data_IF_449913897763
#
_entry.id   IF_449913897763
#
_cell.length_a   1.000
_cell.length_b   1.000
_cell.length_c   1.000
_cell.angle_alpha   90.00
_cell.angle_beta   90.00
_cell.angle_gamma   90.00
#
_symmetry.space_group_name_H-M   'P 1'
#
loop_
_entity.id
_entity.type
_entity.pdbx_description
1 polymer ?
#
# COMPACT_ATOMS: atom_id res chain seq x y z
N UNK A 1 -4.84 -22.15 -6.25
CA UNK A 1 -5.49 -21.43 -5.83
C UNK A 1 -6.01 -20.25 -6.52
N UNK A 2 -7.13 -19.64 -6.85
CA UNK A 2 -7.70 -18.79 -7.57
C UNK A 2 -7.15 -17.06 -7.48
N UNK A 3 -6.78 -16.67 -8.43
CA UNK A 3 -5.82 -15.61 -8.31
C UNK A 3 -7.23 -14.78 -9.27
N UNK A 4 -7.72 -13.56 -8.77
CA UNK A 4 -8.43 -12.64 -9.20
C UNK A 4 -7.58 -10.98 -9.51
N UNK A 5 -7.50 -10.94 -10.75
CA UNK A 5 -7.46 -9.13 -10.56
C UNK A 5 -8.21 -8.55 -11.38
N UNK A 6 -8.44 -7.43 -10.31
CA UNK A 6 -9.51 -6.30 -10.42
C UNK A 6 -8.80 -5.46 -10.69
N UNK A 7 -9.25 -4.52 -12.23
CA UNK A 7 -8.67 -3.37 -12.70
C UNK A 7 -9.83 -2.40 -12.39
N UNK A 8 -9.47 -1.59 -11.66
CA UNK A 8 -10.31 -0.14 -11.40
C UNK A 8 -9.77 0.64 -12.84
N UNK A 9 -11.17 1.28 -13.31
CA UNK A 9 -11.17 2.01 -14.34
C UNK A 9 -11.43 3.10 -13.75
N UNK A 10 -10.63 4.60 -14.49
CA UNK A 10 -11.71 5.93 -14.32
C UNK A 10 -10.92 6.37 -13.12
N UNK A 11 -11.27 8.23 -12.90
CA UNK A 11 -10.30 8.43 -12.24
C UNK A 11 -10.54 8.60 -11.02
N UNK A 12 -9.27 7.38 -10.61
CA UNK A 12 -9.57 7.04 -9.33
C UNK A 12 -9.72 7.82 -7.65
N UNK A 13 -9.41 9.22 -8.04
CA UNK A 13 -9.87 10.49 -7.17
C UNK A 13 -10.89 10.30 -7.20
N UNK A 14 -12.05 10.71 -7.94
CA UNK A 14 -13.38 11.50 -8.26
C UNK A 14 -14.05 9.76 -8.03
N UNK A 15 -13.78 8.60 -8.27
CA UNK A 15 -14.81 7.58 -8.49
C UNK A 15 -14.21 6.57 -6.83
N UNK A 16 -13.24 6.93 -6.41
CA UNK A 16 -12.34 6.61 -4.71
C UNK A 16 -13.56 5.67 -4.21
N UNK A 17 -14.60 6.29 -3.96
CA UNK A 17 -15.73 5.48 -2.82
C UNK A 17 -16.13 4.05 -3.87
N UNK A 18 -16.80 4.84 -5.29
CA UNK A 18 -17.07 3.54 -6.16
C UNK A 18 -16.66 2.57 -6.09
N UNK A 19 -15.19 2.88 -6.53
CA UNK A 19 -14.14 1.73 -6.82
C UNK A 19 -13.82 0.53 -5.35
N UNK A 20 -14.40 1.42 -3.88
CA UNK A 20 -14.20 0.51 -2.86
C UNK A 20 -15.36 -0.25 -2.85
N UNK A 21 -16.27 0.32 -2.87
CA UNK A 21 -17.83 -0.20 -2.83
C UNK A 21 -17.94 -1.88 -4.41
N UNK A 22 -17.52 -1.11 -4.89
CA UNK A 22 -16.78 -2.06 -6.21
C UNK A 22 -16.15 -3.93 -5.52
N UNK A 23 -15.14 -3.08 -5.25
CA UNK A 23 -14.15 -4.26 -4.64
C UNK A 23 -14.96 -5.14 -3.07
N UNK A 24 -15.16 -4.74 -2.03
CA UNK A 24 -16.21 -4.87 -1.04
C UNK A 24 -17.24 -5.12 -1.96
N UNK A 25 -18.06 -5.07 -2.57
CA UNK A 25 -19.37 -5.69 -3.25
C UNK A 25 -18.69 -7.29 -4.17
N UNK A 26 -17.51 -7.43 -4.80
CA UNK A 26 -17.25 -8.45 -5.37
C UNK A 26 -16.43 -9.52 -4.24
N UNK A 27 -16.06 -9.14 -3.11
CA UNK A 27 -15.55 -9.72 -2.55
C UNK A 27 -16.83 -10.44 -1.82
N UNK A 28 -17.81 -9.55 -1.50
CA UNK A 28 -18.81 -10.80 -0.87
C UNK A 28 -19.85 -11.32 -2.03
N UNK A 29 -20.43 -10.94 -2.83
CA UNK A 29 -20.64 -11.61 -3.92
C UNK A 29 -19.82 -13.22 -4.11
N UNK A 30 -18.76 -13.02 -4.41
CA UNK A 30 -17.52 -13.76 -4.38
C UNK A 30 -17.18 -15.11 -3.18
N UNK A 31 -18.37 -14.53 -2.05
CA UNK A 31 -18.02 -15.15 -0.39
C UNK A 31 -16.23 -15.10 0.07
N UNK A 32 -15.62 -14.29 -0.75
CA UNK A 32 -14.41 -14.48 -0.36
C UNK A 32 -14.32 -13.77 1.01
N UNK A 33 -13.80 -14.50 1.95
CA UNK A 33 -13.89 -14.07 3.67
C UNK A 33 -11.74 -13.52 3.34
N UNK A 34 -10.99 -14.02 3.17
CA UNK A 34 -9.80 -14.21 3.25
C UNK A 34 -8.63 -14.40 2.22
N UNK A 35 -8.37 -13.23 1.73
CA UNK A 35 -7.38 -13.14 0.79
C UNK A 35 -5.92 -12.48 0.41
N UNK A 36 -5.07 -12.98 -0.27
CA UNK A 36 -4.02 -12.29 -0.60
C UNK A 36 -3.98 -11.56 -1.93
N UNK A 37 -4.10 -9.86 -1.37
CA UNK A 37 -4.09 -8.54 -1.90
C UNK A 37 -2.22 -8.01 -2.86
N UNK A 38 -2.75 -7.84 -3.96
CA UNK A 38 -1.58 -7.20 -4.92
C UNK A 38 -2.11 -5.59 -5.67
N UNK A 39 -1.73 -4.69 -5.37
CA UNK A 39 -2.28 -3.12 -5.58
C UNK A 39 -1.21 -2.61 -5.80
N UNK A 40 -1.22 -1.87 -6.85
CA UNK A 40 -0.12 -0.43 -8.23
C UNK A 40 -0.44 0.32 -7.96
N UNK A 41 0.47 1.08 -7.31
CA UNK A 41 0.02 3.09 -7.47
C UNK A 41 -1.21 2.96 -6.57
N UNK A 42 -1.95 4.03 -7.28
CA UNK A 42 -3.18 4.57 -6.55
C UNK A 42 -4.13 3.42 -6.04
N UNK A 43 -4.15 2.35 -6.73
CA UNK A 43 -5.21 1.06 -6.31
C UNK A 43 -5.04 0.49 -5.00
N UNK A 44 -3.59 1.30 -4.54
CA UNK A 44 -2.63 0.72 -2.76
C UNK A 44 -3.64 1.57 -1.94
N UNK A 45 -4.18 2.75 -2.56
CA UNK A 45 -4.98 3.70 -1.37
C UNK A 45 -6.59 3.11 -1.03
N UNK A 46 -7.24 2.60 -2.20
CA UNK A 46 -8.40 1.73 -2.16
C UNK A 46 -8.24 0.67 -1.52
N UNK A 47 -7.25 -0.05 -1.44
CA UNK A 47 -6.78 -1.17 -1.02
C UNK A 47 -6.73 -1.12 0.47
N UNK A 48 -5.84 0.09 0.95
CA UNK A 48 -5.53 1.03 2.37
C UNK A 48 -7.06 1.17 2.75
N UNK A 49 -7.72 1.53 2.20
CA UNK A 49 -9.25 2.33 2.42
C UNK A 49 -10.12 0.76 2.75
N UNK A 50 -10.17 0.41 2.16
CA UNK A 50 -10.86 -1.16 2.47
C UNK A 50 -9.85 -2.06 3.90
N UNK A 51 -9.27 -2.23 4.23
CA UNK A 51 -8.16 -2.50 5.41
C UNK A 51 -8.60 -1.92 6.40
N UNK A 52 -8.34 -0.84 6.27
CA UNK A 52 -8.71 0.16 7.84
C UNK A 52 -10.21 -0.42 8.15
N UNK A 53 -11.34 -0.58 7.05
CA UNK A 53 -12.84 -0.70 7.14
C UNK A 53 -13.34 -2.34 7.26
N UNK A 54 -12.37 -2.97 6.83
CA UNK A 54 -12.88 -4.39 7.18
C UNK A 54 -11.06 -5.26 7.04
N UNK A 55 -10.54 -5.51 7.98
CA UNK A 55 -9.74 -5.55 8.27
C UNK A 55 -9.55 -6.98 8.26
N UNK A 56 -10.47 -8.11 8.11
CA UNK A 56 -10.61 -9.73 8.44
C UNK A 56 -10.80 -10.00 6.82
N UNK A 57 -10.86 -9.00 5.38
CA UNK A 57 -10.76 -9.63 4.63
C UNK A 57 -9.62 -9.97 3.65
N UNK A 58 -8.24 -8.72 4.43
CA UNK A 58 -7.39 -9.47 3.82
C UNK A 58 -6.14 -9.80 4.70
N UNK A 59 -5.52 -11.26 4.14
CA UNK A 59 -4.62 -12.12 4.82
C UNK A 59 -3.46 -11.60 4.79
N UNK A 60 -2.56 -10.76 3.43
CA UNK A 60 -1.04 -10.26 3.24
C UNK A 60 -1.91 -9.20 2.23
N UNK A 61 -0.62 -7.78 2.10
CA UNK A 61 -0.74 -7.25 1.26
C UNK A 61 0.20 -6.85 0.57
N UNK A 62 0.18 -7.09 -0.92
CA UNK A 62 1.43 -6.66 -1.79
C UNK A 62 0.99 -5.42 -2.33
N UNK A 63 2.03 -3.93 -2.28
CA UNK A 63 1.74 -2.96 -3.03
C UNK A 63 3.09 -2.15 -3.72
N UNK A 64 2.95 -2.29 -4.90
CA UNK A 64 3.84 -2.05 -5.93
C UNK A 64 3.58 -0.67 -6.11
N UNK A 65 4.82 -0.14 -5.97
CA UNK A 65 4.85 1.15 -6.21
C UNK A 65 3.81 2.30 -5.00
N UNK A 66 3.39 2.21 -4.32
CA UNK A 66 2.42 2.47 -3.40
C UNK A 66 2.73 4.15 -3.22
N UNK A 67 0.80 4.83 -3.06
CA UNK A 67 0.75 5.90 -2.19
C UNK A 67 0.13 6.24 -1.49
N UNK A 68 0.10 6.92 -0.96
CA UNK A 68 -0.96 7.41 0.49
C UNK A 68 -2.10 8.01 -0.01
N UNK A 69 -2.19 8.33 -1.49
CA UNK A 69 -3.15 9.49 -1.59
C UNK A 69 -3.31 8.63 -3.13
N UNK A 70 -4.41 8.95 -3.47
CA UNK A 70 -4.60 8.47 -5.68
C UNK A 70 -3.99 9.75 -6.04
N UNK A 71 -4.35 10.55 -5.97
CA UNK A 71 -3.44 11.25 -7.08
C UNK A 71 -2.93 12.86 -5.88
N UNK A 72 -1.98 12.89 -5.44
CA UNK A 72 -1.48 13.99 -5.03
C UNK A 72 -1.21 15.58 -6.43
N UNK A 73 -1.68 16.60 -6.00
CA UNK A 73 -1.45 17.40 -6.30
C UNK A 73 -0.15 17.51 -6.41
N UNK A 74 0.77 18.94 -7.40
CA UNK A 74 2.02 19.61 -7.40
C UNK A 74 2.25 20.23 -5.96
N UNK A 75 1.25 20.89 -5.77
CA UNK A 75 1.02 21.33 -4.41
C UNK A 75 0.86 20.48 -2.90
N UNK A 76 0.48 19.32 -2.77
CA UNK A 76 1.00 18.16 -1.94
C UNK A 76 2.08 17.61 -1.84
N UNK A 77 2.52 17.62 -2.97
CA UNK A 77 3.95 16.92 -3.25
C UNK A 77 4.75 17.84 -2.33
N UNK A 78 4.80 19.33 -2.72
CA UNK A 78 5.62 20.37 -2.01
C UNK A 78 5.45 20.13 -0.74
N UNK A 79 4.30 20.24 -0.17
CA UNK A 79 4.24 20.33 1.38
C UNK A 79 4.33 18.85 2.08
N UNK A 80 4.39 17.83 1.29
CA UNK A 80 4.81 16.93 2.06
C UNK A 80 6.53 16.42 1.91
N UNK A 81 6.86 16.79 1.18
CA UNK A 81 8.65 17.24 1.54
C UNK A 81 8.98 18.30 2.49
N UNK A 82 8.36 19.31 2.87
CA UNK A 82 8.63 20.04 4.20
C UNK A 82 8.14 19.39 5.23
N UNK A 83 6.98 18.61 5.27
CA UNK A 83 6.43 17.97 6.35
C UNK A 83 7.52 16.84 6.50
N UNK A 84 8.29 16.27 5.51
CA UNK A 84 9.32 15.30 6.41
C UNK A 84 10.15 15.63 6.84
N UNK A 85 10.83 17.16 6.17
CA UNK A 85 11.84 17.71 6.90
C UNK A 85 11.63 18.47 8.80
N UNK A 86 10.40 18.80 9.27
CA UNK A 86 9.71 19.40 9.99
C UNK A 86 10.39 18.71 11.20
N UNK A 87 10.51 18.67 12.42
CA UNK A 87 10.27 17.95 13.56
C UNK A 87 9.44 18.01 14.42
N UNK A 88 8.51 17.15 14.81
CA UNK A 88 6.85 17.09 15.22
C UNK A 88 5.52 17.67 14.27
N UNK A 89 5.23 16.35 13.42
CA UNK A 89 3.96 15.71 14.03
C UNK A 89 2.66 16.69 13.94
N UNK A 90 2.75 17.89 13.12
CA UNK A 90 1.46 18.87 12.96
C UNK A 90 1.62 18.74 11.29
N UNK A 91 0.60 17.83 10.98
CA UNK A 91 0.27 17.85 9.21
C UNK A 91 0.04 19.17 8.63
N UNK A 92 0.20 19.76 8.12
CA UNK A 92 -0.58 20.76 7.37
C UNK A 92 -1.64 20.26 6.61
N UNK A 93 -2.70 20.29 7.44
CA UNK A 93 -4.18 19.45 6.54
C UNK A 93 -4.96 20.58 6.13
N UNK A 94 -4.60 21.06 4.93
CA UNK A 94 -5.67 21.28 4.45
C UNK A 94 -6.71 20.07 4.51
N UNK A 95 -7.96 21.13 4.85
CA UNK A 95 -9.58 20.15 4.58
C UNK A 95 -9.27 19.26 3.48
N UNK A 96 -8.27 18.90 2.16
CA UNK A 96 -8.78 17.73 1.40
C UNK A 96 -10.11 17.09 1.75
N UNK A 97 -10.44 17.00 0.37
CA UNK A 97 -12.10 16.61 0.70
C UNK A 97 -11.21 14.86 -0.12
N UNK A 98 -10.45 14.63 -0.25
CA UNK A 98 -9.67 13.03 -0.63
C UNK A 98 -8.70 12.53 0.26
N UNK A 99 -8.81 11.32 0.26
CA UNK A 99 -8.81 10.31 1.53
C UNK A 99 -6.98 10.15 1.66
N UNK A 100 -7.19 10.92 2.42
CA UNK A 100 -5.47 10.31 2.91
C UNK A 100 -5.42 9.20 4.44
N UNK A 101 -3.97 7.93 3.46
CA UNK A 101 -4.14 6.94 4.42
C UNK A 101 -3.29 6.98 5.69
N UNK A 102 -2.17 8.77 5.50
CA UNK A 102 -1.10 8.48 6.15
C UNK A 102 -1.18 8.28 7.77
N UNK A 103 -2.58 8.85 8.04
CA UNK A 103 -2.73 8.83 9.93
C UNK A 103 -3.29 7.48 10.18
N UNK A 104 -3.68 6.53 9.05
CA UNK A 104 -4.26 5.00 9.52
C UNK A 104 -2.70 4.07 9.46
N UNK A 105 -1.74 4.55 8.75
CA UNK A 105 -0.73 3.37 8.47
C UNK A 105 -0.38 2.54 9.77
N UNK A 106 -0.55 3.00 10.64
CA UNK A 106 -0.57 1.95 12.25
C UNK A 106 -1.51 1.42 12.31
N UNK A 107 -3.03 1.43 11.79
CA UNK A 107 -3.91 0.59 11.79
C UNK A 107 -3.72 -0.54 11.55
N UNK A 108 -2.62 -0.59 10.45
CA UNK A 108 -2.47 -1.63 8.97
C UNK A 108 -2.16 -2.74 10.11
N UNK A 109 -2.68 -4.43 10.46
CA UNK A 109 -2.00 -5.42 11.16
C UNK A 109 -2.13 -6.23 10.01
N UNK A 110 -2.54 -6.08 9.05
CA UNK A 110 -1.98 -7.66 7.98
C UNK A 110 -0.63 -7.32 7.96
N UNK A 111 -0.02 -8.89 7.25
CA UNK A 111 1.24 -8.43 6.62
C UNK A 111 1.18 -7.65 5.28
N UNK A 112 2.88 -6.52 5.03
CA UNK A 112 2.82 -5.99 3.86
C UNK A 112 3.96 -6.29 3.60
N UNK A 113 3.69 -6.61 2.02
CA UNK A 113 5.28 -5.95 1.16
C UNK A 113 4.77 -5.30 0.03
N UNK A 114 5.73 -3.64 0.91
CA UNK A 114 6.19 -3.27 -0.34
C UNK A 114 6.96 -3.22 -1.46
N UNK A 115 6.62 -2.75 -2.21
CA UNK A 115 7.60 -3.29 -3.62
C UNK A 115 7.77 -1.56 -4.37
N UNK A 116 9.20 -1.38 -4.63
CA UNK A 116 9.07 0.03 -5.23
C UNK A 116 10.33 -0.28 -6.18
N UNK A 117 10.25 0.15 -7.63
CA UNK A 117 12.01 0.46 -8.37
C UNK A 117 12.50 1.42 -7.62
N UNK A 118 14.54 1.06 -8.08
CA UNK A 118 15.69 1.73 -7.65
C UNK A 118 14.93 3.29 -8.56
N UNK A 119 14.71 2.93 -9.57
CA UNK A 119 14.41 3.94 -10.95
C UNK A 119 12.92 4.38 -10.80
N UNK A 120 12.34 4.28 -9.97
CA UNK A 120 10.53 4.84 -9.75
C UNK A 120 11.40 6.74 -9.21
N UNK A 121 10.53 7.44 -9.38
CA UNK A 121 10.38 8.43 -8.90
C UNK A 121 10.34 9.18 -7.83
N UNK A 122 11.15 10.14 -7.35
CA UNK A 122 11.81 10.16 -5.75
C UNK A 122 10.45 10.19 -5.16
N UNK A 123 9.35 10.10 -5.50
CA UNK A 123 7.99 10.33 -4.86
C UNK A 123 7.77 9.35 -4.35
N UNK A 124 7.53 8.56 -5.55
CA UNK A 124 6.78 7.14 -5.21
C UNK A 124 7.91 6.22 -3.80
N UNK A 125 9.17 6.73 -3.80
CA UNK A 125 10.21 5.95 -3.31
C UNK A 125 10.31 6.82 -2.34
N UNK A 126 9.95 7.92 -1.33
CA UNK A 126 9.73 8.45 -0.72
C UNK A 126 8.18 7.88 0.39
N UNK A 127 7.13 8.01 -0.66
CA UNK A 127 5.81 7.29 -0.29
C UNK A 127 6.42 5.76 0.65
N UNK A 128 6.81 4.79 -0.45
CA UNK A 128 7.36 3.83 0.09
C UNK A 128 7.89 3.52 1.12
N UNK A 129 8.82 4.06 1.19
CA UNK A 129 9.72 4.56 2.45
C UNK A 129 9.07 4.70 3.62
N UNK A 130 8.10 5.74 3.78
CA UNK A 130 6.94 6.01 4.90
C UNK A 130 5.95 5.14 5.10
N UNK A 131 6.00 4.64 4.08
CA UNK A 131 4.83 3.71 4.14
C UNK A 131 5.27 2.18 5.25
N UNK A 132 5.96 1.93 4.92
CA UNK A 132 7.28 0.77 5.48
C UNK A 132 7.69 1.58 6.84
N UNK A 133 7.89 2.85 7.09
CA UNK A 133 8.21 2.93 8.56
C UNK A 133 7.19 3.09 9.45
N UNK A 134 6.09 3.92 9.22
CA UNK A 134 4.89 4.20 9.58
C UNK A 134 3.59 2.59 9.86
N UNK A 135 3.85 1.48 9.11
CA UNK A 135 3.10 0.31 9.28
C UNK A 135 3.77 -0.47 9.90
N UNK A 136 3.28 -1.18 11.00
CA UNK A 136 3.83 -2.38 12.17
C UNK A 136 4.56 -3.73 11.20
N UNK A 137 3.72 -3.74 10.05
CA UNK A 137 4.26 -5.50 10.06
C UNK A 137 4.21 -5.41 8.43
N UNK A 138 5.16 -3.75 7.89
CA UNK A 138 5.44 -4.05 6.07
C UNK A 138 7.15 -4.19 5.90
N UNK A 139 7.16 -5.05 5.05
CA UNK A 139 8.71 -5.07 4.69
C UNK A 139 8.74 -4.29 3.45
N UNK A 140 10.11 -3.70 3.05
CA UNK A 140 10.19 -2.64 2.46
C UNK A 140 11.31 -3.67 0.98
N UNK A 141 10.61 -4.24 -0.15
CA UNK A 141 11.81 -4.64 -1.53
C UNK A 141 12.39 -2.99 -2.20
N UNK A 142 13.57 -3.15 -2.98
CA UNK A 142 13.59 -1.96 -3.78
C UNK A 142 14.03 -3.32 -4.71
N UNK A 143 13.51 -3.13 -5.85
CA UNK A 143 13.55 -3.96 -7.23
C UNK A 143 14.68 -3.05 -7.67
N UNK A 144 15.99 -3.89 -8.19
CA UNK A 144 17.06 -2.73 -8.91
C UNK A 144 16.85 -3.06 -10.61
N UNK A 145 16.78 -4.96 -10.61
CA UNK A 145 16.50 -4.72 -12.12
C UNK A 145 15.34 -5.43 -12.44
N UNK A 146 14.57 -5.64 -14.03
CA UNK A 146 13.41 -5.95 -14.10
C UNK A 146 12.02 -6.46 -12.93
N UNK A 147 11.57 -5.30 -13.19
CA UNK A 147 10.23 -5.32 -11.98
C UNK A 147 9.28 -6.94 -11.82
N UNK A 148 9.13 -6.86 -13.08
CA UNK A 148 8.41 -8.36 -12.90
C UNK A 148 8.99 -9.53 -12.44
N UNK A 149 10.65 -9.49 -12.82
CA UNK A 149 10.83 -10.83 -12.43
C UNK A 149 10.90 -10.83 -11.19
N UNK A 150 12.21 -9.34 -10.23
CA UNK A 150 12.51 -9.77 -8.97
C UNK A 150 11.11 -9.77 -8.22
N UNK A 151 10.23 -8.63 -8.81
CA UNK A 151 9.03 -8.85 -7.50
C UNK A 151 7.91 -10.07 -7.94
N UNK A 152 8.14 -10.91 -8.99
CA UNK A 152 7.36 -12.08 -8.66
C UNK A 152 8.70 -13.08 -7.14
N UNK A 153 9.68 -13.06 -7.50
CA UNK A 153 10.80 -13.69 -6.20
C UNK A 153 10.34 -13.10 -5.21
N UNK A 154 10.04 -11.83 -5.01
CA UNK A 154 10.00 -11.17 -3.31
C UNK A 154 8.63 -11.25 -3.09
N UNK A 155 7.41 -11.66 -3.90
CA UNK A 155 6.13 -12.03 -3.49
C UNK A 155 5.97 -13.43 -3.02
N UNK A 156 6.95 -14.33 -3.63
CA UNK A 156 6.55 -15.84 -3.43
C UNK A 156 7.10 -16.31 -2.20
N UNK A 157 8.60 -15.45 -1.96
CA UNK A 157 9.25 -15.47 -0.38
C UNK A 157 8.28 -15.06 0.60
N UNK A 158 7.14 -14.18 0.03
CA UNK A 158 6.75 -13.21 1.27
C UNK A 158 5.26 -14.05 1.02
N UNK A 159 4.83 -14.68 0.52
CA UNK A 159 4.09 -15.53 0.60
C UNK A 159 4.18 -16.87 1.80
N UNK A 160 5.21 -17.20 1.90
CA UNK A 160 5.58 -17.92 2.67
C UNK A 160 5.76 -17.56 3.83
N UNK A 161 5.65 -16.14 4.89
CA UNK A 161 5.77 -15.90 5.89
C UNK A 161 4.26 -15.82 6.88
N UNK A 162 4.55 -16.31 8.12
CA UNK A 162 3.22 -16.33 8.78
C UNK A 162 2.44 -15.28 9.28
N UNK A 163 1.02 -15.79 9.11
CA UNK A 163 0.47 -14.42 9.45
C UNK A 163 0.37 -13.91 10.73
N UNK A 164 0.73 -14.47 11.64
CA UNK A 164 1.34 -13.96 12.80
C UNK A 164 2.93 -13.59 13.16
N UNK A 165 3.16 -12.22 12.56
CA UNK A 165 4.25 -11.84 12.87
C UNK A 165 4.60 -11.29 13.76
N UNK A 166 5.77 -11.02 14.62
CA UNK A 166 5.95 -10.38 15.88
C UNK A 166 6.14 -8.82 15.29
N UNK A 167 5.75 -7.61 16.17
CA UNK A 167 5.98 -6.27 15.59
C UNK A 167 7.54 -5.81 15.32
N UNK A 168 8.60 -6.35 15.13
CA UNK A 168 9.90 -5.74 14.78
C UNK A 168 10.35 -6.04 13.55
N UNK A 169 10.88 -5.98 12.58
CA UNK A 169 11.73 -5.90 11.25
C UNK A 169 12.83 -7.01 11.40
N UNK A 170 12.18 -7.50 10.73
CA UNK A 170 12.43 -9.03 10.22
C UNK A 170 13.54 -8.97 8.90
N UNK A 171 14.55 -8.86 8.75
CA UNK A 171 15.45 -8.96 7.69
C UNK A 171 15.13 -9.61 6.65
N UNK A 172 13.67 -9.43 6.24
CA UNK A 172 13.27 -10.87 5.43
C UNK A 172 14.06 -11.37 3.72
N UNK A 173 14.31 -10.25 3.20
CA UNK A 173 15.28 -9.96 2.42
C UNK A 173 16.95 -9.98 1.98
N UNK A 174 17.19 -10.31 2.89
CA UNK A 174 19.03 -10.19 3.09
C UNK A 174 19.64 -11.49 2.00
N UNK A 175 19.20 -12.25 1.71
CA UNK A 175 19.32 -13.27 0.12
C UNK A 175 19.29 -13.22 -1.08
N UNK A 176 18.24 -11.95 -1.59
CA UNK A 176 17.76 -11.41 -2.66
C UNK A 176 19.02 -10.56 -3.31
#
# INVERSE_FOLDING_TARGET
>A
EKSVIITLKGNLQKEFEKNKEFVVKFLTEEKIRYADFAAFGAASVVLFSILIEQEKLVKRAVLIEPTFRAYPTLYEKILDKIEAFLPLGLPFRKISSSFDGRPYAQAFRAPVLILTQKNSSSFLQIQAKSMAEKMPNAWIYTVEQDLPSEAAKAIEIFRKMPLKCPQKKGELFKQL
#
